data_IF_460192841257
#
_entry.id   IF_460192841257
#
_cell.length_a   1.000
_cell.length_b   1.000
_cell.length_c   1.000
_cell.angle_alpha   90.00
_cell.angle_beta   90.00
_cell.angle_gamma   90.00
#
_symmetry.space_group_name_H-M   'P 1'
#
loop_
_entity.id
_entity.type
_entity.pdbx_description
1 polymer ?
#
# COMPACT_ATOMS: atom_id res chain seq x y z
N UNK A 1 19.45 31.95 -36.30
CA UNK A 1 19.56 30.91 -34.90
C UNK A 1 18.15 29.74 -34.73
N UNK A 2 18.28 28.61 -34.55
CA UNK A 2 17.13 27.42 -35.07
C UNK A 2 16.37 28.20 -33.62
N UNK A 3 14.62 27.95 -33.45
CA UNK A 3 13.96 28.27 -32.96
C UNK A 3 13.70 27.31 -32.21
N UNK A 4 14.41 27.21 -31.18
CA UNK A 4 13.96 25.61 -29.65
C UNK A 4 12.29 25.47 -29.67
N UNK A 5 11.48 24.41 -30.64
CA UNK A 5 10.93 24.09 -30.55
C UNK A 5 10.46 23.56 -29.23
N UNK A 6 9.55 23.69 -28.48
CA UNK A 6 8.80 22.80 -27.54
C UNK A 6 8.70 21.61 -27.86
N UNK A 7 9.24 20.34 -27.03
CA UNK A 7 9.15 19.38 -27.17
C UNK A 7 8.68 18.39 -26.12
N UNK A 8 7.99 17.39 -26.57
CA UNK A 8 7.13 16.22 -25.80
C UNK A 8 8.03 15.15 -24.87
N UNK A 9 7.72 15.04 -24.16
CA UNK A 9 8.85 14.23 -23.30
C UNK A 9 7.69 13.34 -22.32
N UNK A 10 7.88 11.94 -22.62
CA UNK A 10 7.10 10.85 -21.80
C UNK A 10 7.75 10.61 -20.85
N UNK A 11 7.74 10.52 -19.37
CA UNK A 11 8.03 10.43 -18.47
C UNK A 11 7.31 9.39 -18.05
N UNK A 12 7.81 8.41 -17.74
CA UNK A 12 6.99 6.92 -17.53
C UNK A 12 6.29 6.28 -18.46
N UNK A 13 5.36 5.20 -18.10
CA UNK A 13 5.64 4.27 -17.21
C UNK A 13 6.96 3.68 -16.86
N UNK A 14 8.17 3.30 -17.82
CA UNK A 14 9.05 2.83 -17.86
C UNK A 14 10.05 3.58 -17.44
N UNK A 15 9.93 3.85 -15.84
CA UNK A 15 11.48 5.10 -15.39
C UNK A 15 11.17 4.91 -13.89
N UNK A 16 12.53 4.81 -13.35
CA UNK A 16 12.77 4.37 -11.90
C UNK A 16 11.68 5.45 -10.97
N UNK A 17 12.03 6.58 -11.50
CA UNK A 17 11.22 7.21 -10.46
C UNK A 17 9.47 7.60 -10.64
N UNK A 18 9.23 6.69 -11.89
CA UNK A 18 7.57 6.19 -11.95
C UNK A 18 6.96 5.49 -11.38
N UNK A 19 7.65 4.12 -10.81
CA UNK A 19 7.28 3.30 -10.27
C UNK A 19 6.66 2.33 -11.02
N UNK A 20 6.74 1.98 -12.56
CA UNK A 20 5.72 1.20 -13.34
C UNK A 20 4.61 1.90 -13.57
N UNK A 21 3.85 2.77 -12.94
CA UNK A 21 2.93 3.32 -12.90
C UNK A 21 2.55 4.47 -12.96
N UNK A 22 3.38 5.52 -13.06
CA UNK A 22 3.60 6.96 -13.55
C UNK A 22 3.59 7.26 -14.92
N UNK A 23 2.49 7.55 -15.85
CA UNK A 23 2.37 7.88 -16.76
C UNK A 23 2.58 9.87 -17.21
N UNK A 24 3.16 10.37 -17.20
CA UNK A 24 3.75 11.73 -17.24
C UNK A 24 3.94 12.31 -18.41
N UNK A 25 2.82 13.03 -19.37
CA UNK A 25 3.49 13.77 -20.64
C UNK A 25 3.88 15.40 -20.40
N UNK A 26 5.36 15.74 -20.63
CA UNK A 26 5.52 17.16 -20.47
C UNK A 26 5.88 17.62 -21.90
N UNK A 27 5.20 18.85 -21.78
CA UNK A 27 5.93 19.74 -22.82
C UNK A 27 7.26 20.97 -21.96
N UNK A 28 7.84 20.85 -22.18
CA UNK A 28 8.95 21.52 -22.36
C UNK A 28 9.57 22.48 -22.78
N UNK A 29 10.08 23.71 -22.98
CA UNK A 29 10.95 24.59 -23.57
C UNK A 29 12.17 24.23 -22.63
N UNK A 30 13.59 24.35 -23.79
CA UNK A 30 14.82 23.47 -22.82
C UNK A 30 14.41 22.98 -21.52
N UNK A 31 14.74 22.88 -20.82
CA UNK A 31 14.66 22.51 -19.16
C UNK A 31 13.22 22.95 -17.96
N UNK A 32 12.64 23.97 -18.71
CA UNK A 32 11.62 24.70 -18.24
C UNK A 32 10.33 23.91 -18.58
N UNK A 33 8.98 22.88 -17.74
CA UNK A 33 8.12 22.67 -17.65
C UNK A 33 7.08 23.80 -18.02
N UNK A 34 6.58 23.64 -19.32
CA UNK A 34 5.63 24.35 -19.62
C UNK A 34 4.20 23.71 -19.46
N UNK A 35 3.39 22.44 -19.55
CA UNK A 35 2.70 21.59 -19.58
C UNK A 35 3.02 20.49 -18.78
N UNK A 36 2.27 19.59 -17.99
CA UNK A 36 2.41 18.57 -17.04
C UNK A 36 0.83 17.86 -17.46
N UNK A 37 1.00 16.96 -18.10
CA UNK A 37 -0.45 16.02 -18.35
C UNK A 37 -0.25 14.96 -17.55
N UNK A 38 -0.67 14.26 -16.41
CA UNK A 38 -0.57 13.11 -16.14
C UNK A 38 -1.53 12.35 -16.43
N UNK A 39 -1.51 10.83 -16.77
CA UNK A 39 -2.15 9.79 -17.27
C UNK A 39 -1.90 8.75 -16.20
N UNK A 40 -3.45 8.60 -15.82
CA UNK A 40 -3.59 7.93 -14.40
C UNK A 40 -4.25 6.84 -14.86
N UNK A 41 -4.54 5.89 -13.94
CA UNK A 41 -5.24 4.41 -14.19
C UNK A 41 -4.30 3.22 -14.45
N UNK A 42 -3.22 3.11 -14.51
CA UNK A 42 -2.39 2.26 -14.72
C UNK A 42 -2.25 1.52 -13.64
N UNK A 43 -3.01 1.45 -12.68
CA UNK A 43 -3.15 0.75 -11.31
C UNK A 43 -4.52 0.40 -11.26
N UNK A 44 -5.57 0.81 -11.85
CA UNK A 44 -6.84 1.09 -11.65
C UNK A 44 -7.43 -0.37 -11.95
N UNK A 45 -7.91 -1.14 -10.73
CA UNK A 45 -7.99 -2.56 -10.54
C UNK A 45 -9.79 -2.53 -10.49
N UNK A 46 -10.69 -1.15 -10.49
CA UNK A 46 -12.08 -1.36 -10.41
C UNK A 46 -12.63 -2.25 -9.55
N UNK A 47 -11.37 -1.77 -8.06
CA UNK A 47 -11.78 -2.32 -6.82
C UNK A 47 -13.57 -2.18 -5.96
N UNK A 48 -13.90 -0.76 -6.34
CA UNK A 48 -14.95 -0.10 -5.92
C UNK A 48 -16.44 -1.34 -6.21
N UNK A 49 -16.18 -1.63 -8.06
CA UNK A 49 -16.75 -2.22 -8.43
C UNK A 49 -17.20 -3.56 -8.26
N UNK A 50 -16.05 -4.15 -7.80
CA UNK A 50 -15.89 -5.63 -7.37
C UNK A 50 -16.40 -5.83 -6.33
N UNK A 51 -16.50 -4.87 -5.41
CA UNK A 51 -16.58 -4.76 -4.16
C UNK A 51 -18.54 -4.85 -4.05
N UNK A 52 -19.43 -4.13 -4.85
CA UNK A 52 -20.61 -3.96 -4.96
C UNK A 52 -21.24 -5.61 -5.15
N UNK A 53 -20.50 -6.13 -5.88
CA UNK A 53 -21.13 -7.03 -5.73
C UNK A 53 -20.79 -8.66 -5.30
N UNK A 54 -20.30 -8.18 -3.93
CA UNK A 54 -19.68 -9.00 -2.89
C UNK A 54 -20.38 -9.01 -1.52
N UNK A 55 -19.90 -9.83 -0.90
CA UNK A 55 -20.62 -9.23 0.90
C UNK A 55 -19.95 -8.63 1.37
N UNK A 56 -19.76 -7.95 2.41
CA UNK A 56 -19.09 -7.12 3.23
C UNK A 56 -17.83 -8.09 3.43
N UNK A 57 -17.76 -9.38 4.28
CA UNK A 57 -16.69 -10.25 4.59
C UNK A 57 -15.73 -10.20 2.98
N UNK A 58 -16.50 -10.74 1.99
CA UNK A 58 -15.63 -11.55 0.57
C UNK A 58 -15.38 -10.06 0.30
N UNK A 59 -15.42 -8.96 0.72
CA UNK A 59 -14.82 -7.20 0.29
C UNK A 59 -13.82 -6.84 0.96
N UNK A 60 -13.53 -7.63 2.32
CA UNK A 60 -12.51 -7.27 2.96
C UNK A 60 -11.27 -7.56 2.11
N UNK A 61 -10.64 -8.50 1.99
CA UNK A 61 -9.43 -8.82 1.08
C UNK A 61 -9.09 -8.09 -0.13
N UNK A 62 -10.18 -6.95 -0.65
CA UNK A 62 -9.81 -5.47 -1.24
C UNK A 62 -8.92 -4.72 -0.83
N UNK A 63 -9.91 -4.34 0.34
CA UNK A 63 -8.95 -3.49 1.67
C UNK A 63 -7.36 -3.46 1.95
N UNK A 64 -6.86 -4.69 1.72
CA UNK A 64 -5.39 -4.97 1.59
C UNK A 64 -4.55 -4.31 0.18
N UNK A 65 -5.25 -4.47 -0.53
CA UNK A 65 -4.67 -4.15 -2.03
C UNK A 65 -4.94 -2.53 -2.04
N UNK A 66 -5.84 -1.98 -1.36
CA UNK A 66 -5.69 -0.26 -1.42
C UNK A 66 -3.87 0.23 -0.89
N UNK A 67 -4.03 0.55 0.30
CA UNK A 67 -2.49 0.88 0.89
C UNK A 67 -1.80 -0.91 1.15
N UNK A 68 -1.00 -1.00 -0.12
CA UNK A 68 -0.76 -2.88 -0.28
C UNK A 68 0.65 -2.37 1.28
N UNK A 69 0.78 -1.90 1.64
CA UNK A 69 2.01 -1.23 2.36
C UNK A 69 1.81 -1.96 4.12
N UNK A 70 0.27 -1.29 4.32
CA UNK A 70 0.02 -1.02 5.41
C UNK A 70 -1.57 -2.00 5.31
N UNK A 71 -1.46 -3.40 5.45
CA UNK A 71 -2.71 -4.34 4.98
C UNK A 71 -3.55 -3.88 6.22
N UNK A 72 -2.95 -4.53 7.26
CA UNK A 72 -4.02 -4.66 8.33
C UNK A 72 -4.87 -3.34 8.80
N UNK A 73 -3.64 -2.07 8.94
CA UNK A 73 -4.72 -0.73 8.87
C UNK A 73 -5.86 -0.58 8.20
N UNK A 74 -5.62 -0.97 6.64
CA UNK A 74 -7.14 -0.81 6.40
C UNK A 74 -8.07 -1.64 6.39
N UNK A 75 -7.70 -3.02 6.34
CA UNK A 75 -8.85 -3.95 7.12
C UNK A 75 -9.56 -3.38 8.24
N UNK A 76 -8.90 -3.19 9.30
CA UNK A 76 -9.15 -2.70 10.78
C UNK A 76 -10.09 -1.06 10.35
N UNK A 77 -10.02 -0.12 9.26
CA UNK A 77 -10.47 0.48 9.12
C UNK A 77 -12.03 0.30 8.58
N UNK A 78 -11.89 -0.41 7.70
CA UNK A 78 -12.81 -1.11 7.22
C UNK A 78 -13.99 -1.96 7.96
N UNK A 79 -13.45 -2.51 8.72
CA UNK A 79 -14.31 -3.32 10.03
C UNK A 79 -14.42 -2.67 11.06
N UNK A 80 -13.90 -1.34 11.40
CA UNK A 80 -14.28 -0.42 12.15
C UNK A 80 -16.02 -0.02 11.88
N UNK A 81 -15.94 0.34 10.41
CA UNK A 81 -16.95 1.07 10.09
C UNK A 81 -17.98 0.34 9.81
N UNK A 82 -17.83 -1.26 9.77
CA UNK A 82 -19.21 -1.78 9.52
C UNK A 82 -19.57 -2.19 10.52
N UNK A 83 -18.28 -2.69 11.98
CA UNK A 83 -18.96 -2.44 12.98
C UNK A 83 -19.58 -1.66 14.07
N UNK A 84 -19.43 -0.33 13.52
CA UNK A 84 -20.30 0.58 14.21
C UNK A 84 -21.52 0.81 13.69
N UNK A 85 -21.74 0.71 11.79
CA UNK A 85 -22.99 0.46 11.34
C UNK A 85 -24.06 -0.52 11.75
N UNK A 86 -23.50 -1.98 12.58
CA UNK A 86 -24.10 -2.80 12.88
C UNK A 86 -24.32 -3.15 14.29
N UNK A 87 -23.78 -1.74 15.16
CA UNK A 87 -23.93 -1.55 16.38
C UNK A 87 -23.17 -3.27 17.24
N UNK A 88 -22.25 -3.64 16.34
CA UNK A 88 -21.45 -5.04 17.10
C UNK A 88 -20.53 -4.67 18.35
N UNK A 89 -20.07 -5.02 19.43
CA UNK A 89 -19.25 -4.81 20.38
C UNK A 89 -18.31 -5.92 20.07
N UNK A 90 -17.03 -5.43 20.19
CA UNK A 90 -16.11 -5.89 19.46
C UNK A 90 -15.45 -6.71 20.94
N UNK A 91 -14.91 -7.91 21.50
CA UNK A 91 -14.77 -8.02 22.50
C UNK A 91 -13.38 -7.64 22.74
N UNK A 92 -12.91 -7.52 23.88
CA UNK A 92 -12.03 -6.74 24.53
C UNK A 92 -10.33 -7.41 24.08
N UNK A 93 -10.15 -8.29 24.08
CA UNK A 93 -8.99 -9.62 23.41
C UNK A 93 -8.89 -8.73 22.07
N UNK A 94 -10.04 -8.99 21.07
CA UNK A 94 -9.75 -8.49 20.30
C UNK A 94 -8.67 -7.20 19.76
N UNK A 95 -9.68 -6.16 20.49
CA UNK A 95 -9.36 -4.18 20.45
C UNK A 95 -7.61 -4.64 20.67
N UNK A 96 -7.05 -5.56 21.71
CA UNK A 96 -5.83 -5.71 21.68
C UNK A 96 -5.04 -5.84 20.48
N UNK A 97 -5.31 -7.14 20.36
CA UNK A 97 -4.95 -7.84 19.32
C UNK A 97 -4.72 -6.84 18.29
N UNK A 98 -5.83 -6.40 17.47
CA UNK A 98 -6.06 -5.46 16.54
C UNK A 98 -4.85 -3.88 16.64
N UNK A 99 -5.02 -3.27 17.39
CA UNK A 99 -4.15 -2.41 17.91
C UNK A 99 -2.45 -3.03 17.69
N UNK A 100 -2.52 -3.96 18.66
CA UNK A 100 -0.83 -4.85 18.26
C UNK A 100 -0.45 -4.54 16.61
N UNK A 101 -1.21 -5.36 16.26
CA UNK A 101 -0.97 -5.52 14.48
C UNK A 101 -1.36 -4.29 13.69
N UNK A 102 -1.79 -3.52 14.45
CA UNK A 102 -2.03 -2.01 13.70
C UNK A 102 -0.41 -1.48 13.81
N UNK A 103 0.14 -1.33 15.03
CA UNK A 103 1.49 -1.00 15.11
C UNK A 103 2.50 -1.61 14.53
N UNK A 104 2.38 -2.97 14.33
CA UNK A 104 3.18 -3.98 13.80
C UNK A 104 3.37 -3.20 12.53
N UNK A 105 2.56 -3.23 11.71
CA UNK A 105 1.76 -2.67 10.19
C UNK A 105 2.87 -1.65 10.17
N UNK A 106 2.15 -0.21 10.66
CA UNK A 106 2.55 0.91 10.97
C UNK A 106 4.33 0.90 10.57
N UNK A 107 4.87 -0.03 11.71
CA UNK A 107 6.77 -0.61 11.41
C UNK A 107 6.91 -0.67 10.14
N UNK A 108 6.10 -1.96 9.84
CA UNK A 108 6.12 -2.32 8.58
C UNK A 108 6.64 -1.25 6.94
N UNK A 109 5.47 -0.43 7.24
CA UNK A 109 5.55 0.78 6.53
C UNK A 109 6.66 1.97 6.98
N UNK A 110 7.03 2.10 7.43
CA UNK A 110 7.89 3.29 7.55
C UNK A 110 9.30 2.58 7.73
N UNK A 111 9.22 0.69 7.38
CA UNK A 111 10.54 0.40 6.99
C UNK A 111 10.75 0.33 5.80
N UNK A 112 9.30 0.12 4.99
CA UNK A 112 9.56 0.02 3.38
C UNK A 112 9.36 1.96 2.82
N UNK A 113 9.16 2.41 3.66
CA UNK A 113 9.21 3.98 2.93
C UNK A 113 10.93 4.52 3.49
N UNK A 114 11.25 4.08 4.46
CA UNK A 114 12.54 4.95 4.69
C UNK A 114 13.26 3.85 3.97
N UNK A 115 13.35 2.54 3.15
CA UNK A 115 14.14 1.33 2.50
C UNK A 115 14.16 2.67 1.20
N UNK A 116 13.04 2.61 0.44
CA UNK A 116 12.72 3.00 -0.65
C UNK A 116 13.05 4.68 -0.89
N UNK A 117 12.86 5.69 -0.27
CA UNK A 117 13.54 6.79 0.01
C UNK A 117 14.85 6.88 0.22
N UNK A 118 15.44 5.89 1.06
CA UNK A 118 16.96 6.10 1.03
C UNK A 118 17.78 5.52 -0.45
N UNK A 119 17.21 4.14 -1.17
CA UNK A 119 17.35 3.99 -2.22
C UNK A 119 17.11 5.03 -3.29
N UNK A 120 16.03 5.74 -3.55
CA UNK A 120 16.25 7.31 -4.23
C UNK A 120 17.07 7.76 -4.08
N UNK A 121 17.58 8.37 -2.81
CA UNK A 121 18.98 8.89 -2.37
C UNK A 121 20.25 8.58 -2.92
N UNK A 122 20.13 7.21 -3.57
CA UNK A 122 21.41 6.15 -3.84
C UNK A 122 21.98 5.47 -3.32
N UNK A 123 20.97 5.16 -1.89
CA UNK A 123 21.78 3.90 -0.84
C UNK A 123 21.00 2.63 -0.88
N UNK A 124 21.58 2.19 -2.10
CA UNK A 124 20.29 1.05 -1.86
C UNK A 124 20.62 -0.37 -0.87
N UNK A 125 22.23 -0.21 0.37
CA UNK A 125 21.92 -1.20 1.45
C UNK A 125 20.63 -0.53 2.27
N UNK A 126 20.29 0.73 2.49
CA UNK A 126 19.64 1.24 3.11
C UNK A 126 18.36 0.05 3.28
N UNK A 127 17.93 0.13 1.80
CA UNK A 127 16.48 -1.03 1.29
C UNK A 127 16.63 -2.11 1.42
N UNK A 128 17.80 -2.89 1.45
CA UNK A 128 18.11 -4.10 1.71
C UNK A 128 18.51 -4.59 3.34
N UNK A 129 18.42 -3.67 4.76
CA UNK A 129 18.21 -3.68 5.61
C UNK A 129 17.38 -3.23 5.77
N UNK A 130 16.61 -2.48 5.82
CA UNK A 130 14.75 -2.52 5.91
C UNK A 130 13.86 -3.30 5.27
N UNK A 131 14.34 -4.32 4.62
CA UNK A 131 13.98 -5.69 3.95
C UNK A 131 14.06 -6.56 4.96
N UNK A 132 15.46 -6.74 5.41
CA UNK A 132 15.52 -7.90 6.56
C UNK A 132 14.69 -7.55 7.45
N UNK A 133 14.60 -6.43 8.43
CA UNK A 133 13.89 -5.86 9.42
C UNK A 133 12.11 -6.63 9.54
N UNK A 134 11.82 -6.30 7.71
CA UNK A 134 10.54 -6.29 7.55
C UNK A 134 10.28 -7.76 7.33
N UNK A 135 11.18 -8.98 7.21
CA UNK A 135 10.86 -10.24 6.83
C UNK A 135 10.56 -10.73 8.55
N UNK A 136 11.60 -10.26 9.55
CA UNK A 136 11.34 -10.45 11.26
C UNK A 136 9.78 -10.40 11.74
N UNK A 137 9.42 -8.96 11.27
CA UNK A 137 7.87 -8.46 11.61
C UNK A 137 6.63 -9.20 10.41
N UNK A 138 6.79 -9.78 9.07
CA UNK A 138 6.47 -10.74 8.83
C UNK A 138 5.81 -12.14 9.29
N UNK A 139 6.81 -12.54 9.80
CA UNK A 139 6.95 -13.77 10.77
C UNK A 139 6.11 -13.54 11.85
N UNK A 140 6.14 -12.09 12.48
CA UNK A 140 4.89 -11.76 13.33
C UNK A 140 3.57 -12.06 12.85
N UNK A 141 3.22 -11.40 11.31
CA UNK A 141 1.72 -11.98 11.08
C UNK A 141 1.77 -13.21 10.63
N UNK A 142 2.34 -13.93 10.41
CA UNK A 142 2.15 -15.59 10.43
C UNK A 142 2.04 -16.53 11.32
N UNK A 143 2.42 -15.92 12.53
CA UNK A 143 2.37 -16.46 13.79
C UNK A 143 0.42 -15.84 14.40
N UNK A 144 -0.31 -15.09 13.69
CA UNK A 144 -1.14 -14.53 13.70
C UNK A 144 -2.34 -15.88 13.86
N UNK A 145 -2.04 -16.30 13.01
CA UNK A 145 -2.76 -17.65 11.96
C UNK A 145 -2.95 -18.59 13.64
N UNK A 146 -1.88 -18.72 13.88
CA UNK A 146 -1.90 -20.03 15.52
C UNK A 146 -2.27 -19.37 16.65
N UNK A 147 -2.09 -17.97 16.49
CA UNK A 147 -3.16 -17.14 17.92
C UNK A 147 -4.61 -17.34 17.98
N UNK A 148 -4.66 -16.77 16.84
CA UNK A 148 -6.55 -16.68 16.06
C UNK A 148 -6.94 -17.96 15.82
N UNK A 149 -6.48 -18.98 15.58
CA UNK A 149 -7.09 -20.43 15.39
C UNK A 149 -7.78 -21.01 16.58
N UNK A 150 -9.03 -21.42 16.33
CA UNK A 150 -9.60 -21.77 17.89
C UNK A 150 -8.76 -22.91 17.78
N UNK A 151 -8.48 -23.18 19.12
CA UNK A 151 -7.74 -24.86 19.51
C UNK A 151 -8.79 -25.56 18.74
N UNK A 152 -8.61 -26.40 17.59
CA UNK A 152 -9.55 -27.61 17.31
C UNK A 152 -9.63 -28.64 18.67
N UNK A 153 -10.66 -28.83 19.35
CA UNK A 153 -10.22 -29.82 20.15
C UNK A 153 -10.16 -31.30 19.30
N UNK A 154 -9.13 -31.87 19.40
CA UNK A 154 -9.15 -33.25 19.55
C UNK A 154 -10.28 -34.22 19.70
N UNK A 155 -11.14 -34.65 18.79
CA UNK A 155 -11.56 -35.34 19.85
C UNK A 155 -11.07 -36.85 19.50
#
# INVERSE_FOLDING_TARGET
MAEIKNYTLNFGPQHPAAHGVLRLVLELDGEVVQRADPHIGLLHRATEKLAENKTFIQSLPYMDRLDYVSMMCNEHAYCLAIEKLLGIEVPIRAQYIRVMFSEITRMLNHLMWLGSHGNDCGSSTILIYAFREREDLFDMYLSLIHISEPTRLRR
#
